data_IF_095512532288
#
_entry.id   IF_095512532288
#
_cell.length_a   1.000
_cell.length_b   1.000
_cell.length_c   1.000
_cell.angle_alpha   90.00
_cell.angle_beta   90.00
_cell.angle_gamma   90.00
#
_symmetry.space_group_name_H-M   'P 1'
#
loop_
_entity.id
_entity.type
_entity.pdbx_description
1 polymer ?
#
# COMPACT_ATOMS: atom_id res chain seq x y z
N UNK A 1 -32.80 10.23 15.42
CA UNK A 1 -33.13 8.96 14.71
C UNK A 1 -32.59 9.25 13.20
N UNK A 2 -31.72 9.15 12.54
CA UNK A 2 -31.26 9.73 11.38
C UNK A 2 -32.21 9.74 10.39
N UNK A 3 -32.40 10.34 9.20
CA UNK A 3 -33.39 10.43 8.60
C UNK A 3 -33.25 9.36 7.32
N UNK A 4 -33.82 9.05 6.10
CA UNK A 4 -33.66 7.73 4.93
C UNK A 4 -32.13 7.92 4.46
N UNK A 5 -32.05 9.35 3.78
CA UNK A 5 -31.14 9.97 3.19
C UNK A 5 -29.67 9.45 4.09
N UNK A 6 -29.77 9.88 5.22
CA UNK A 6 -28.62 10.56 5.91
C UNK A 6 -28.21 9.12 6.63
N UNK A 7 -29.36 8.20 6.98
CA UNK A 7 -28.83 6.24 7.06
C UNK A 7 -28.09 5.79 5.96
N UNK A 8 -28.78 5.89 4.47
CA UNK A 8 -27.88 5.55 3.47
C UNK A 8 -26.37 5.99 3.15
N UNK A 9 -26.56 7.31 3.27
CA UNK A 9 -25.49 8.39 3.03
C UNK A 9 -24.43 7.71 3.99
N UNK A 10 -24.36 7.66 5.04
CA UNK A 10 -23.42 7.70 6.34
C UNK A 10 -22.95 6.32 6.43
N UNK A 11 -24.05 5.41 6.20
CA UNK A 11 -23.93 3.58 6.16
C UNK A 11 -23.04 3.21 5.21
N UNK A 12 -23.27 3.31 3.91
CA UNK A 12 -23.13 2.99 2.50
C UNK A 12 -22.15 4.23 1.92
N UNK A 13 -22.58 4.86 2.20
CA UNK A 13 -21.30 5.94 0.82
C UNK A 13 -20.00 6.27 1.87
N UNK A 14 -20.15 6.45 3.04
CA UNK A 14 -19.01 6.63 3.83
C UNK A 14 -18.44 5.41 4.11
N UNK A 15 -19.12 4.50 3.84
CA UNK A 15 -18.29 2.40 4.38
C UNK A 15 -17.34 2.31 2.82
N UNK A 16 -17.82 3.05 1.54
CA UNK A 16 -17.13 3.16 0.77
C UNK A 16 -15.92 3.87 1.18
N UNK A 17 -16.10 5.24 1.21
CA UNK A 17 -14.84 6.23 1.98
C UNK A 17 -14.07 5.43 2.88
N UNK A 18 -14.49 5.00 3.63
CA UNK A 18 -13.41 4.42 4.68
C UNK A 18 -12.31 3.10 3.71
N UNK A 19 -12.74 2.58 2.78
CA UNK A 19 -12.51 1.27 2.35
C UNK A 19 -11.45 1.89 1.43
N UNK A 20 -11.73 3.07 0.56
CA UNK A 20 -10.83 4.36 -0.14
C UNK A 20 -9.88 4.60 0.34
N UNK A 21 -9.93 5.09 2.11
CA UNK A 21 -9.12 5.65 2.38
C UNK A 21 -7.77 4.73 3.20
N UNK A 22 -8.71 3.33 3.33
CA UNK A 22 -7.56 2.34 4.00
C UNK A 22 -6.89 1.65 2.96
N UNK A 23 -7.13 1.63 1.28
CA UNK A 23 -6.51 1.40 0.37
C UNK A 23 -5.54 2.18 -0.28
N UNK A 24 -6.18 3.78 0.41
CA UNK A 24 -5.10 4.71 -0.11
C UNK A 24 -3.68 4.65 1.18
N UNK A 25 -3.69 4.45 2.39
CA UNK A 25 -3.14 3.79 3.39
C UNK A 25 -2.08 2.84 3.04
N UNK A 26 -2.78 1.84 2.92
CA UNK A 26 -2.12 0.76 2.37
C UNK A 26 -0.94 1.33 1.18
N UNK A 27 -1.46 1.36 0.31
CA UNK A 27 -0.98 1.27 -0.86
C UNK A 27 0.62 2.48 -0.68
N UNK A 28 0.21 3.59 0.01
CA UNK A 28 1.34 4.20 1.22
C UNK A 28 2.07 3.90 1.71
N UNK A 29 2.00 2.74 2.56
CA UNK A 29 2.84 1.98 3.03
C UNK A 29 3.91 0.92 2.53
N UNK A 30 2.98 0.06 1.34
CA UNK A 30 3.54 -0.45 0.56
C UNK A 30 4.53 0.13 -0.56
N UNK A 31 4.37 1.46 -1.09
CA UNK A 31 5.27 2.42 -1.97
C UNK A 31 6.46 2.59 -1.12
N UNK A 32 6.10 2.65 0.29
CA UNK A 32 7.76 2.58 1.35
C UNK A 32 8.31 2.11 1.31
N UNK A 33 7.58 0.80 1.94
CA UNK A 33 8.10 -0.65 1.89
C UNK A 33 9.06 -1.31 0.52
N UNK A 34 8.14 -0.43 -0.59
CA UNK A 34 8.95 -1.24 -1.71
C UNK A 34 10.38 0.17 -2.36
N UNK A 35 10.31 1.19 -1.66
CA UNK A 35 11.56 2.10 -1.63
C UNK A 35 13.28 1.34 -1.37
N UNK A 36 13.94 1.33 -2.07
CA UNK A 36 15.30 1.07 -1.41
C UNK A 36 15.87 1.66 -0.67
N UNK A 37 16.12 3.29 -1.49
CA UNK A 37 16.57 4.40 -0.35
C UNK A 37 15.86 5.64 -1.20
N UNK A 38 16.34 6.81 -0.45
CA UNK A 38 15.86 8.37 -0.46
C UNK A 38 16.31 8.83 -1.87
N UNK A 39 16.96 8.25 -2.60
CA UNK A 39 17.45 8.53 -4.18
C UNK A 39 16.46 9.33 -4.36
N UNK A 40 15.14 8.57 -5.33
CA UNK A 40 14.32 8.45 -6.19
C UNK A 40 13.33 9.20 -5.43
N UNK A 41 13.02 10.83 -5.72
CA UNK A 41 12.00 11.56 -5.36
C UNK A 41 10.30 11.28 -5.72
N UNK A 42 10.60 10.69 -6.93
CA UNK A 42 9.15 10.07 -6.98
C UNK A 42 8.51 9.04 -6.36
N UNK A 43 9.03 8.61 -6.07
CA UNK A 43 8.95 6.83 -4.77
C UNK A 43 8.38 7.69 -3.19
N UNK A 44 9.55 9.03 -3.20
CA UNK A 44 9.08 9.61 -1.76
C UNK A 44 7.63 10.36 -2.21
N UNK A 45 7.33 10.75 -3.13
CA UNK A 45 6.13 11.74 -3.40
C UNK A 45 5.00 10.72 -3.56
N UNK A 46 5.23 9.43 -4.10
CA UNK A 46 3.91 8.12 -4.10
C UNK A 46 3.97 8.17 -2.23
N UNK A 47 4.58 7.82 -1.82
CA UNK A 47 4.76 7.50 -0.44
C UNK A 47 3.58 9.03 0.54
N UNK A 48 4.58 9.94 0.19
CA UNK A 48 3.80 10.81 0.51
C UNK A 48 2.22 10.95 0.06
N UNK A 49 1.87 11.45 -1.11
CA UNK A 49 0.59 11.62 -1.64
C UNK A 49 -0.06 10.43 -1.21
N UNK A 50 -0.02 9.57 -1.12
CA UNK A 50 -1.34 8.54 -0.90
C UNK A 50 -1.60 8.47 1.07
N UNK A 51 -0.34 8.61 1.88
CA UNK A 51 -0.74 8.76 3.12
C UNK A 51 -1.54 10.33 3.47
N UNK A 52 -1.04 10.95 2.40
CA UNK A 52 -1.79 12.61 2.56
C UNK A 52 -3.60 11.96 2.33
N UNK A 53 -3.52 11.32 1.44
CA UNK A 53 -5.26 11.45 0.88
C UNK A 53 -5.66 10.36 1.58
N UNK A 54 -5.14 9.48 2.13
CA UNK A 54 -6.10 8.43 2.95
C UNK A 54 -6.16 8.66 4.36
N UNK A 55 -5.11 9.67 4.65
CA UNK A 55 -5.42 10.22 6.38
C UNK A 55 -6.08 11.37 6.04
N UNK A 56 -6.47 12.35 5.16
CA UNK A 56 -7.53 13.34 4.59
C UNK A 56 -8.95 12.73 5.04
N UNK A 57 -8.65 11.55 4.14
CA UNK A 57 -10.84 10.86 3.81
C UNK A 57 -10.65 10.38 4.98
N UNK A 58 -9.96 9.58 6.01
CA UNK A 58 -10.55 8.97 7.54
C UNK A 58 -10.56 10.48 8.42
N UNK A 59 -10.17 11.27 8.17
CA UNK A 59 -10.01 12.45 9.44
C UNK A 59 -11.60 13.20 8.44
N UNK A 60 -12.34 13.28 7.12
CA UNK A 60 -13.32 13.61 7.23
C UNK A 60 -14.35 12.80 7.25
N UNK A 61 -14.49 11.56 7.24
CA UNK A 61 -15.81 10.33 7.79
C UNK A 61 -15.46 10.87 9.27
N UNK A 62 -14.70 10.83 10.24
CA UNK A 62 -14.93 10.80 11.21
C UNK A 62 -15.25 12.47 12.14
N UNK A 63 -15.28 13.67 11.03
CA UNK A 63 -15.54 14.54 10.97
C UNK A 63 -17.29 14.42 10.70
N UNK A 64 -17.90 14.14 10.22
CA UNK A 64 -18.99 13.97 9.06
C UNK A 64 -19.84 13.22 10.53
N UNK A 65 -18.98 11.45 10.79
CA UNK A 65 -20.10 11.11 11.93
C UNK A 65 -20.04 11.85 13.46
N UNK A 66 -19.06 12.80 13.91
CA UNK A 66 -19.15 13.71 14.66
C UNK A 66 -20.00 15.12 15.03
N UNK A 67 -19.81 15.94 14.20
CA UNK A 67 -20.51 16.83 13.46
C UNK A 67 -21.90 17.30 12.85
N UNK A 68 -22.21 16.00 12.13
CA UNK A 68 -23.53 16.22 11.26
C UNK A 68 -24.62 15.42 11.87
N UNK A 69 -25.73 15.96 11.62
CA UNK A 69 -26.53 15.74 12.18
C UNK A 69 -28.30 16.07 11.00
N UNK A 70 -29.24 16.05 11.94
CA UNK A 70 -30.19 16.60 10.38
C UNK A 70 -31.02 18.24 10.81
N UNK A 71 -30.30 18.51 11.95
CA UNK A 71 -30.47 20.18 11.94
C UNK A 71 -29.64 20.54 10.84
N UNK A 72 -28.22 20.11 10.33
CA UNK A 72 -26.87 20.51 9.86
C UNK A 72 -27.57 21.26 8.41
N UNK A 73 -26.73 22.11 8.21
CA UNK A 73 -27.31 22.88 6.64
C UNK A 73 -25.96 22.03 5.39
N UNK A 74 -26.81 20.91 4.80
CA UNK A 74 -26.07 19.87 3.90
C UNK A 74 -24.81 20.87 3.28
N UNK A 75 -25.18 22.10 2.68
CA UNK A 75 -24.45 22.28 1.37
C UNK A 75 -23.82 23.27 2.22
N UNK A 76 -23.54 24.07 2.94
CA UNK A 76 -22.19 24.66 3.89
C UNK A 76 -21.62 23.32 4.77
N UNK A 77 -22.10 22.50 5.53
CA UNK A 77 -21.52 21.58 5.33
C UNK A 77 -20.32 20.70 4.99
N UNK A 78 -20.62 20.59 3.54
CA UNK A 78 -20.18 20.06 2.42
C UNK A 78 -18.87 21.42 1.97
N UNK A 79 -19.02 22.59 2.14
CA UNK A 79 -18.01 23.72 1.47
C UNK A 79 -17.03 23.55 2.48
N UNK A 80 -17.32 23.33 4.08
CA UNK A 80 -16.49 23.38 5.03
C UNK A 80 -15.36 22.42 5.07
N UNK A 81 -16.06 20.93 4.45
CA UNK A 81 -14.98 19.65 4.33
C UNK A 81 -14.61 19.60 2.99
N UNK A 82 -14.44 20.47 2.16
CA UNK A 82 -13.94 20.88 1.02
C UNK A 82 -12.37 21.62 1.21
N UNK A 83 -12.17 21.58 2.18
CA UNK A 83 -10.33 21.80 2.93
C UNK A 83 -9.62 20.70 2.86
N UNK A 84 -8.13 21.15 1.71
CA UNK A 84 -6.81 20.31 1.73
C UNK A 84 -6.47 20.55 3.15
N UNK A 85 -6.57 20.62 4.42
CA UNK A 85 -5.92 20.91 5.56
C UNK A 85 -6.63 20.08 6.74
N UNK A 86 -5.37 18.93 6.99
CA UNK A 86 -5.05 17.93 8.06
C UNK A 86 -5.73 18.61 9.21
N UNK A 87 -4.83 19.81 9.63
CA UNK A 87 -4.73 20.19 11.23
C UNK A 87 -6.01 20.81 11.20
N UNK A 88 -6.95 21.53 10.16
CA UNK A 88 -8.54 22.13 9.87
C UNK A 88 -9.23 20.38 10.65
N UNK A 89 -9.10 19.44 9.94
CA UNK A 89 -9.70 18.82 10.57
C UNK A 89 -9.70 17.89 11.62
N UNK A 90 -9.03 18.00 12.31
CA UNK A 90 -7.93 17.35 13.37
C UNK A 90 -8.32 18.10 14.43
N UNK A 91 -8.52 19.33 14.47
CA UNK A 91 -9.14 20.42 15.19
C UNK A 91 -10.27 20.40 15.63
N UNK A 92 -11.29 20.42 14.13
CA UNK A 92 -12.38 19.51 14.02
C UNK A 92 -12.61 18.60 15.13
N UNK A 93 -12.38 17.69 15.23
CA UNK A 93 -12.25 16.33 15.70
C UNK A 93 -11.91 16.28 17.02
N UNK A 94 -10.41 17.42 17.52
CA UNK A 94 -10.83 17.55 18.69
C UNK A 94 -11.41 18.32 19.88
N UNK A 95 -12.18 19.25 18.87
CA UNK A 95 -13.20 20.25 19.67
C UNK A 95 -14.37 18.96 20.30
N UNK A 96 -14.76 17.68 19.92
CA UNK A 96 -15.32 16.86 20.39
C UNK A 96 -15.00 15.36 21.00
N UNK A 97 -13.59 15.00 21.06
CA UNK A 97 -13.23 14.14 20.97
C UNK A 97 -11.15 14.06 21.59
N UNK A 98 -11.06 13.13 22.41
CA UNK A 98 -9.83 13.71 22.76
C UNK A 98 -8.41 12.67 22.26
N UNK A 99 -7.62 13.35 21.36
CA UNK A 99 -6.36 12.77 20.49
C UNK A 99 -5.59 13.01 21.07
N UNK A 100 -4.82 11.40 21.18
CA UNK A 100 -3.50 11.91 21.51
C UNK A 100 -2.44 11.52 20.66
N UNK A 101 -2.15 12.77 20.06
CA UNK A 101 -0.85 12.71 19.35
C UNK A 101 0.59 13.26 20.02
N UNK A 102 1.61 12.37 19.72
CA UNK A 102 2.75 12.26 20.12
C UNK A 102 3.64 13.50 19.21
N UNK A 103 4.39 14.02 20.20
CA UNK A 103 5.75 14.66 18.97
C UNK A 103 5.99 13.80 17.73
N UNK A 104 6.18 13.08 17.47
CA UNK A 104 6.53 12.55 16.07
C UNK A 104 5.14 12.62 15.07
N UNK A 105 4.38 12.26 15.87
CA UNK A 105 2.85 12.14 14.89
C UNK A 105 2.56 13.46 14.73
N UNK A 106 2.69 14.09 15.10
CA UNK A 106 2.38 15.79 15.23
C UNK A 106 3.26 16.06 13.78
N UNK A 107 4.83 16.04 14.66
CA UNK A 107 5.95 16.49 13.45
C UNK A 107 5.49 15.84 12.05
N UNK A 108 5.22 14.80 11.83
CA UNK A 108 4.81 13.77 10.58
C UNK A 108 3.83 14.51 9.87
N UNK A 109 2.44 14.76 10.39
CA UNK A 109 1.48 15.76 9.90
C UNK A 109 1.95 16.69 10.03
N UNK A 110 2.47 17.87 10.07
CA UNK A 110 3.32 18.67 9.78
C UNK A 110 4.13 18.95 8.31
N UNK A 111 5.31 17.60 7.83
CA UNK A 111 5.42 17.02 6.79
C UNK A 111 4.36 16.77 5.57
N UNK A 112 3.42 16.31 6.19
CA UNK A 112 2.08 15.73 5.37
C UNK A 112 1.51 17.16 4.69
N UNK A 113 1.03 18.01 6.06
CA UNK A 113 0.23 19.14 5.17
C UNK A 113 1.23 20.22 4.58
N UNK A 114 2.54 20.15 4.66
CA UNK A 114 3.36 21.32 3.88
C UNK A 114 3.67 20.31 2.27
N UNK A 115 3.43 18.87 2.59
CA UNK A 115 3.69 18.55 0.94
C UNK A 115 2.21 18.48 0.22
N UNK A 116 0.66 18.25 1.02
CA UNK A 116 -0.10 18.34 0.36
C UNK A 116 -0.61 19.98 -0.11
N UNK A 117 -0.52 20.96 0.60
CA UNK A 117 -0.61 22.41 0.12
C UNK A 117 0.31 22.76 -0.88
N UNK A 118 1.63 22.40 -1.12
CA UNK A 118 2.57 22.87 -2.38
C UNK A 118 3.36 21.82 -3.33
N UNK A 119 3.02 20.59 -2.83
CA UNK A 119 3.96 19.57 -3.67
C UNK A 119 3.24 19.15 -5.21
N UNK A 120 1.80 19.57 -5.44
CA UNK A 120 1.52 19.23 -6.54
C UNK A 120 1.70 20.05 -7.78
N UNK A 121 1.94 21.25 -7.38
CA UNK A 121 2.20 21.84 -8.31
C UNK A 121 3.85 22.63 -8.60
N UNK A 122 4.55 22.22 -7.44
CA UNK A 122 5.55 23.41 -7.13
C UNK A 122 6.07 22.99 -8.58
N UNK A 123 6.83 21.52 -8.44
CA UNK A 123 7.70 20.87 -9.87
C UNK A 123 7.66 21.86 -11.02
N UNK A 124 6.43 22.44 -11.16
CA UNK A 124 6.01 23.40 -12.93
C UNK A 124 6.27 24.73 -12.41
N UNK A 125 6.69 24.99 -11.17
CA UNK A 125 7.34 26.40 -11.26
C UNK A 125 8.65 26.79 -11.11
N UNK A 126 9.03 27.51 -11.83
CA UNK A 126 10.34 27.88 -12.38
C UNK A 126 11.46 27.92 -10.91
N UNK A 127 10.54 28.97 -10.23
CA UNK A 127 11.31 29.03 -9.08
C UNK A 127 11.65 27.64 -7.96
N UNK A 128 10.57 26.86 -8.44
CA UNK A 128 11.19 25.52 -7.40
C UNK A 128 12.47 24.86 -7.58
N UNK A 129 13.85 25.45 -8.42
CA UNK A 129 14.53 25.05 -8.79
C UNK A 129 15.61 25.60 -7.55
N UNK A 130 15.49 26.45 -6.93
CA UNK A 130 15.63 27.21 -6.03
C UNK A 130 15.46 26.80 -4.53
N UNK A 131 13.92 26.36 -4.23
CA UNK A 131 13.38 25.71 -2.81
C UNK A 131 13.62 24.79 -2.19
N UNK A 132 13.65 24.34 -1.20
CA UNK A 132 13.68 22.64 -0.73
C UNK A 132 12.72 22.11 -0.81
N UNK A 133 12.57 20.91 -1.57
CA UNK A 133 11.76 20.45 -1.99
C UNK A 133 11.59 19.65 -0.80
N UNK A 134 9.71 18.89 -0.76
CA UNK A 134 9.35 18.50 0.11
C UNK A 134 10.07 16.71 0.41
N UNK A 135 10.39 16.49 -0.32
CA UNK A 135 11.15 14.89 -0.19
C UNK A 135 12.51 15.46 0.66
N UNK A 136 12.72 16.67 0.76
CA UNK A 136 13.82 17.36 1.93
C UNK A 136 13.60 17.27 3.54
N UNK A 137 12.55 17.79 3.39
CA UNK A 137 11.46 17.91 4.57
C UNK A 137 11.08 16.66 5.50
N UNK A 138 10.92 15.39 4.62
CA UNK A 138 10.60 14.22 4.86
C UNK A 138 12.19 13.36 5.27
N UNK A 139 13.05 13.48 4.32
CA UNK A 139 14.24 13.34 5.18
C UNK A 139 14.64 13.85 6.45
N UNK A 140 14.89 15.27 6.44
CA UNK A 140 15.02 15.92 7.58
C UNK A 140 13.97 15.41 8.98
N UNK A 141 12.84 15.24 8.58
CA UNK A 141 12.10 14.58 9.60
C UNK A 141 12.48 13.12 10.08
N UNK A 142 12.85 12.20 9.15
CA UNK A 142 13.30 11.13 9.09
C UNK A 142 15.23 10.70 10.41
N UNK A 143 16.14 12.19 9.82
CA UNK A 143 17.53 12.44 10.47
C UNK A 143 17.20 13.08 11.81
N UNK A 144 16.06 13.73 11.97
CA UNK A 144 16.06 14.54 13.50
C UNK A 144 15.18 13.08 14.38
N UNK A 145 14.63 12.45 14.35
CA UNK A 145 13.43 11.55 15.00
C UNK A 145 14.22 10.06 14.79
N UNK A 146 15.20 9.78 14.26
CA UNK A 146 15.72 8.26 14.32
C UNK A 146 17.40 8.42 14.35
N UNK A 147 18.00 9.61 14.52
CA UNK A 147 18.99 10.13 14.76
C UNK A 147 20.13 9.66 13.58
N UNK A 148 19.89 9.49 12.56
CA UNK A 148 20.62 9.12 11.49
C UNK A 148 21.08 10.35 9.89
N UNK A 149 21.90 10.15 9.72
CA UNK A 149 22.06 10.57 8.39
C UNK A 149 21.37 9.89 6.93
N UNK A 150 21.06 10.52 5.98
CA UNK A 150 20.05 10.25 5.00
C UNK A 150 20.66 10.85 3.69
N UNK A 151 21.77 9.99 3.56
CA UNK A 151 22.65 10.13 1.94
C UNK A 151 21.65 10.45 0.63
N UNK A 152 21.87 10.50 -0.09
CA UNK A 152 20.69 10.86 -1.41
C UNK A 152 21.74 10.82 -2.56
N UNK A 153 23.11 10.76 -2.59
CA UNK A 153 24.17 10.72 -3.53
C UNK A 153 23.83 9.42 -4.39
N UNK A 154 23.93 9.74 -5.64
CA UNK A 154 24.37 7.80 -5.90
C UNK A 154 24.86 6.41 -6.24
N UNK A 155 26.22 7.50 -5.01
CA UNK A 155 26.99 6.35 -4.90
C UNK A 155 26.89 6.62 -2.51
N UNK A 156 26.64 5.39 -2.45
CA UNK A 156 26.72 5.15 -1.17
C UNK A 156 25.04 5.77 -0.53
N UNK A 157 24.29 5.71 -1.40
CA UNK A 157 22.75 6.62 -0.41
C UNK A 157 22.42 5.52 0.96
N UNK A 158 21.59 6.31 1.47
CA UNK A 158 21.55 5.23 2.88
C UNK A 158 19.89 4.81 2.54
N UNK A 159 19.98 3.65 3.06
CA UNK A 159 18.86 2.08 2.36
C UNK A 159 17.51 2.75 3.29
N UNK A 160 16.66 2.34 2.49
CA UNK A 160 15.10 2.52 3.48
C UNK A 160 15.12 1.02 4.47
N UNK A 161 15.80 0.40 5.20
CA UNK A 161 16.23 -0.24 6.22
C UNK A 161 14.66 -0.48 7.29
N UNK A 162 14.48 -1.58 7.50
CA UNK A 162 13.17 -1.76 8.14
C UNK A 162 13.54 -1.61 9.75
N UNK A 163 14.21 -0.66 10.30
CA UNK A 163 14.12 0.34 11.71
C UNK A 163 13.44 1.67 10.92
N UNK A 164 13.29 2.43 9.87
CA UNK A 164 13.08 3.35 9.06
C UNK A 164 11.35 2.68 8.81
N UNK A 165 11.25 2.42 7.85
CA UNK A 165 9.97 1.25 7.85
C UNK A 165 9.08 1.09 9.51
N UNK A 166 9.46 0.36 9.99
CA UNK A 166 9.03 0.32 11.23
C UNK A 166 8.39 1.60 11.36
N UNK A 167 9.82 2.70 11.63
CA UNK A 167 9.12 3.36 12.14
C UNK A 167 8.11 4.67 12.02
N UNK A 168 7.97 4.74 10.79
CA UNK A 168 6.87 5.32 9.77
C UNK A 168 5.61 4.50 10.14
N UNK A 169 5.78 2.91 9.63
CA UNK A 169 4.17 2.82 10.43
C UNK A 169 3.55 3.01 11.76
N UNK A 170 4.63 2.61 12.79
CA UNK A 170 4.28 3.13 14.03
C UNK A 170 3.51 4.71 14.11
N UNK A 171 4.38 5.27 13.42
CA UNK A 171 3.35 6.99 13.20
C UNK A 171 1.98 6.63 12.91
N UNK A 172 2.29 6.13 11.44
CA UNK A 172 1.01 6.33 10.53
C UNK A 172 -0.19 5.12 11.48
N UNK A 173 0.09 4.57 11.99
CA UNK A 173 -0.66 3.59 12.76
C UNK A 173 -1.45 4.17 14.03
N UNK A 174 -0.64 5.32 14.89
CA UNK A 174 -0.96 5.68 15.91
C UNK A 174 -1.93 7.09 15.39
N UNK A 175 -1.91 7.58 13.84
CA UNK A 175 -3.11 8.61 13.70
C UNK A 175 -4.01 7.34 13.32
N UNK A 176 -4.01 6.08 12.32
CA UNK A 176 -4.89 6.10 11.86
C UNK A 176 -5.56 5.41 12.81
N UNK A 177 -5.76 4.50 13.68
CA UNK A 177 -6.28 3.39 14.50
C UNK A 177 -6.91 4.46 15.31
N UNK A 178 -6.51 6.08 15.90
CA UNK A 178 -7.18 6.64 16.87
C UNK A 178 -8.75 7.24 16.19
N UNK A 179 -8.17 7.48 14.61
CA UNK A 179 -9.31 8.17 13.56
C UNK A 179 -10.45 6.64 13.72
N UNK A 180 -9.99 5.67 12.82
CA UNK A 180 -11.01 4.91 12.83
C UNK A 180 -11.67 3.99 14.26
N UNK A 181 -10.74 4.24 15.38
CA UNK A 181 -11.78 4.31 16.90
C UNK A 181 -12.88 4.75 17.08
N UNK A 182 -12.87 6.15 16.82
CA UNK A 182 -13.90 7.21 16.66
C UNK A 182 -14.87 7.16 15.81
N UNK A 183 -14.71 6.69 14.65
CA UNK A 183 -15.43 6.65 13.46
C UNK A 183 -16.19 5.01 14.35
N UNK A 184 -15.60 4.03 14.58
CA UNK A 184 -16.24 2.47 15.55
C UNK A 184 -17.11 2.97 16.61
N UNK A 185 -16.72 3.96 17.46
CA UNK A 185 -17.76 4.47 18.79
C UNK A 185 -19.01 5.47 17.70
N UNK A 186 -19.10 5.70 17.02
CA UNK A 186 -19.55 6.93 16.44
C UNK A 186 -20.57 6.33 16.08
N UNK A 187 -19.85 5.23 14.98
CA UNK A 187 -21.25 4.08 14.23
C UNK A 187 -22.12 3.46 15.42
N UNK A 188 -21.61 2.69 16.08
CA UNK A 188 -22.16 1.92 17.32
C UNK A 188 -23.43 2.74 17.94
N UNK A 189 -22.76 4.31 18.26
CA UNK A 189 -23.83 5.35 19.06
C UNK A 189 -24.96 6.06 17.90
N UNK A 190 -24.91 5.63 16.69
CA UNK A 190 -25.85 6.17 15.39
C UNK A 190 -26.17 4.97 15.04
N UNK A 191 -25.97 3.28 15.39
CA UNK A 191 -26.39 2.48 14.68
C UNK A 191 -26.53 1.79 13.48
N UNK A 192 -25.35 2.39 13.25
CA UNK A 192 -24.82 2.21 11.78
C UNK A 192 -23.55 1.39 11.63
N UNK A 193 -23.22 1.12 10.38
CA UNK A 193 -22.08 -0.15 10.34
C UNK A 193 -21.32 0.31 9.36
N UNK A 194 -20.51 1.79 8.86
CA UNK A 194 -19.88 2.42 8.37
C UNK A 194 -17.98 1.82 8.37
N UNK A 195 -17.69 1.45 9.57
CA UNK A 195 -16.94 0.81 10.24
C UNK A 195 -16.33 -0.53 9.81
N UNK A 196 -17.52 -1.48 9.18
CA UNK A 196 -17.29 -2.67 8.22
C UNK A 196 -16.30 -3.02 7.26
N UNK A 197 -15.28 -3.59 7.58
CA UNK A 197 -14.07 -3.73 6.12
C UNK A 197 -14.31 -5.12 5.34
N UNK A 198 -14.36 -5.34 4.79
CA UNK A 198 -14.50 -6.50 3.26
C UNK A 198 -12.68 -7.39 3.57
N UNK A 199 -12.72 -8.11 4.35
CA UNK A 199 -11.58 -9.33 4.52
C UNK A 199 -10.52 -9.29 3.68
N UNK A 200 -11.06 -9.16 2.48
CA UNK A 200 -9.77 -9.46 1.01
C UNK A 200 -9.34 -8.08 0.45
N UNK A 201 -9.49 -6.99 1.44
CA UNK A 201 -9.51 -5.64 0.96
C UNK A 201 -8.06 -5.15 1.17
N UNK A 202 -7.57 -4.22 1.00
CA UNK A 202 -5.87 -3.34 1.76
C UNK A 202 -6.56 -3.17 2.57
N UNK A 203 -7.65 -2.20 2.64
CA UNK A 203 -7.88 -1.63 4.02
C UNK A 203 -7.79 -2.82 5.22
N UNK A 204 -8.17 -3.63 4.97
CA UNK A 204 -8.37 -5.14 6.22
C UNK A 204 -7.45 -5.20 6.88
N UNK A 205 -6.24 -4.99 6.43
CA UNK A 205 -4.97 -5.05 7.05
C UNK A 205 -4.28 -3.96 7.80
N UNK A 206 -4.82 -2.57 7.65
CA UNK A 206 -4.97 -1.72 7.66
C UNK A 206 -5.81 -1.39 9.42
N UNK A 207 -7.07 -1.47 8.96
CA UNK A 207 -8.17 -1.51 10.44
C UNK A 207 -8.35 -2.46 11.36
N UNK A 208 -8.12 -3.46 10.47
CA UNK A 208 -8.50 -4.96 11.02
C UNK A 208 -7.42 -5.43 11.70
N UNK A 209 -6.40 -5.57 11.17
CA UNK A 209 -5.18 -6.62 11.60
C UNK A 209 -4.14 -5.81 12.17
N UNK A 210 -4.74 -4.19 11.56
CA UNK A 210 -3.78 -3.22 12.07
C UNK A 210 -2.31 -3.33 12.06
N UNK A 211 -2.01 -3.43 11.06
CA UNK A 211 -0.48 -3.85 10.52
C UNK A 211 -0.17 -2.72 9.46
N UNK A 212 0.97 -2.26 9.70
CA UNK A 212 1.97 -1.42 8.93
C UNK A 212 3.07 -1.12 8.60
N UNK A 213 3.32 -2.50 8.24
CA UNK A 213 4.57 -3.57 7.67
C UNK A 213 4.19 -4.31 7.07
N UNK A 214 5.64 -5.03 5.69
CA UNK A 214 5.28 -5.79 5.09
C UNK A 214 6.49 -6.59 5.11
N UNK A 215 7.15 -6.91 6.66
CA UNK A 215 8.14 -7.65 7.14
C UNK A 215 7.73 -9.11 6.70
N UNK A 216 6.31 -9.72 7.63
CA UNK A 216 5.98 -10.83 7.56
C UNK A 216 5.40 -11.08 6.24
N UNK A 217 4.89 -10.61 5.32
CA UNK A 217 4.66 -10.87 4.25
C UNK A 217 6.05 -11.34 3.41
N UNK A 218 6.65 -10.47 3.77
CA UNK A 218 8.42 -10.44 3.03
C UNK A 218 9.01 -11.87 3.44
N UNK A 219 8.89 -12.03 4.58
CA UNK A 219 9.47 -13.40 5.45
C UNK A 219 8.56 -15.08 4.97
N UNK A 220 7.27 -14.68 4.20
CA UNK A 220 6.57 -15.52 3.94
C UNK A 220 6.90 -16.11 2.82
N UNK A 221 6.99 -14.68 1.74
CA UNK A 221 7.34 -15.35 0.64
C UNK A 221 8.56 -16.07 0.49
N UNK A 222 9.67 -15.35 1.29
CA UNK A 222 10.37 -16.74 1.49
C UNK A 222 10.53 -17.87 1.74
N UNK A 223 9.98 -18.29 3.11
CA UNK A 223 9.36 -19.46 3.73
C UNK A 223 8.50 -20.40 2.42
N UNK A 224 7.69 -19.78 1.75
CA UNK A 224 7.10 -20.14 0.34
C UNK A 224 7.87 -20.99 -0.43
N UNK A 225 8.66 -19.97 -0.64
CA UNK A 225 9.92 -20.33 -1.42
C UNK A 225 10.63 -21.83 -1.53
N UNK A 226 11.09 -21.62 -0.26
CA UNK A 226 11.86 -22.65 0.26
C UNK A 226 10.71 -23.85 0.67
N UNK A 227 9.65 -23.90 0.98
CA UNK A 227 8.64 -25.13 1.24
C UNK A 227 8.47 -25.81 -0.71
N UNK A 228 8.30 -24.74 -1.66
CA UNK A 228 8.23 -25.09 -2.79
C UNK A 228 9.01 -25.59 -3.41
N UNK A 229 10.73 -25.28 -3.09
CA UNK A 229 11.96 -26.01 -3.80
C UNK A 229 12.07 -27.17 -2.70
N UNK A 230 11.63 -27.52 -1.65
CA UNK A 230 12.22 -28.59 -0.38
C UNK A 230 10.94 -29.69 -0.52
N UNK A 231 9.54 -29.19 -1.16
CA UNK A 231 8.47 -30.19 -0.99
C UNK A 231 8.87 -31.50 -2.05
N UNK A 232 8.96 -32.89 -1.14
CA UNK A 232 9.37 -33.72 -2.35
C UNK A 232 8.13 -34.99 -2.20
N UNK A 233 7.04 -34.53 -2.77
CA UNK A 233 5.56 -35.49 -2.70
C UNK A 233 5.68 -36.24 -4.18
N UNK A 234 5.77 -37.74 -3.82
CA UNK A 234 5.20 -38.81 -4.76
C UNK A 234 4.26 -38.36 -5.30
N UNK A 235 3.78 -38.47 -6.54
CA UNK A 235 2.10 -38.40 -6.68
C UNK A 235 1.47 -36.80 -6.48
N UNK A 236 2.70 -35.93 -6.56
CA UNK A 236 1.58 -34.41 -6.54
C UNK A 236 1.62 -33.90 -7.92
N UNK A 237 0.31 -33.67 -7.96
CA UNK A 237 0.00 -33.23 -9.44
C UNK A 237 0.53 -31.97 -9.69
N UNK A 238 0.51 -30.97 -9.32
CA UNK A 238 1.59 -29.88 -9.48
C UNK A 238 2.77 -30.09 -9.82
N UNK A 239 3.94 -30.92 -9.19
CA UNK A 239 5.17 -31.21 -9.48
C UNK A 239 4.97 -31.96 -10.55
N UNK A 240 4.24 -32.77 -10.74
CA UNK A 240 4.73 -33.69 -12.15
C UNK A 240 3.84 -32.96 -13.51
N UNK A 241 2.97 -31.81 -13.38
CA UNK A 241 2.66 -31.11 -14.07
C UNK A 241 3.78 -30.17 -14.95
N UNK A 242 4.61 -29.50 -13.74
CA UNK A 242 5.88 -28.53 -13.62
C UNK A 242 7.14 -29.03 -14.48
N UNK A 243 7.30 -30.30 -14.07
CA UNK A 243 8.20 -31.22 -14.66
C UNK A 243 8.25 -31.81 -16.65
N UNK A 244 6.83 -31.16 -16.89
CA UNK A 244 6.56 -31.58 -18.27
C UNK A 244 7.27 -30.38 -19.01
N UNK A 245 7.27 -29.20 -18.19
CA UNK A 245 7.97 -28.08 -18.57
C UNK A 245 9.41 -27.66 -18.92
N UNK A 246 10.13 -28.05 -20.19
CA UNK A 246 11.36 -27.64 -20.07
C UNK A 246 11.53 -26.65 -19.59
N UNK A 247 12.78 -25.77 -18.61
CA UNK A 247 13.30 -24.89 -18.07
C UNK A 247 13.66 -23.64 -19.38
N UNK A 248 13.62 -22.52 -19.13
CA UNK A 248 14.42 -21.63 -20.56
C UNK A 248 15.91 -21.86 -19.73
N UNK A 249 16.83 -21.20 -20.55
CA UNK A 249 18.19 -21.21 -20.53
C UNK A 249 18.23 -20.03 -19.94
N UNK A 250 17.77 -19.32 -18.50
CA UNK A 250 17.89 -18.29 -17.86
C UNK A 250 19.41 -18.48 -16.96
N UNK A 251 20.58 -17.65 -18.09
CA UNK A 251 21.91 -18.08 -17.23
C UNK A 251 22.73 -16.80 -17.04
N UNK A 252 21.85 -15.63 -16.72
CA UNK A 252 22.87 -14.36 -17.29
C UNK A 252 22.92 -14.21 -15.60
N UNK A 253 22.11 -14.19 -15.06
CA UNK A 253 22.51 -13.74 -13.55
C UNK A 253 22.09 -14.89 -12.97
N UNK A 254 23.03 -14.61 -11.00
CA UNK A 254 22.71 -15.66 -10.18
C UNK A 254 21.20 -16.13 -10.13
N UNK A 255 21.18 -17.50 -9.07
CA UNK A 255 20.33 -17.63 -8.69
C UNK A 255 19.36 -16.78 -7.73
N UNK A 256 20.46 -16.29 -6.83
CA UNK A 256 19.52 -14.93 -5.94
C UNK A 256 19.23 -13.83 -6.75
N UNK A 257 19.90 -13.44 -7.84
CA UNK A 257 19.01 -12.10 -8.34
C UNK A 257 17.98 -12.39 -9.25
N UNK A 258 17.43 -13.75 -9.27
CA UNK A 258 16.29 -14.39 -9.90
C UNK A 258 15.03 -14.48 -9.19
N UNK A 259 15.79 -15.02 -8.18
CA UNK A 259 15.00 -14.69 -6.82
C UNK A 259 14.54 -13.55 -6.04
N UNK A 260 15.40 -12.40 -5.91
CA UNK A 260 15.31 -11.00 -5.95
C UNK A 260 13.98 -10.36 -7.23
N UNK A 261 14.05 -10.64 -8.30
CA UNK A 261 13.13 -10.24 -9.13
C UNK A 261 11.58 -10.80 -8.78
N UNK A 262 11.73 -12.20 -8.84
CA UNK A 262 10.49 -12.82 -8.26
C UNK A 262 9.95 -12.19 -6.89
N UNK A 263 10.40 -11.61 -6.20
CA UNK A 263 10.06 -10.96 -4.64
C UNK A 263 9.73 -9.45 -5.43
N UNK A 264 10.55 -8.70 -6.04
CA UNK A 264 9.88 -7.28 -6.70
C UNK A 264 11.01 -7.30 -8.09
N UNK A 265 9.38 -7.74 -9.00
CA UNK A 265 9.36 -8.00 -10.05
C UNK A 265 9.86 -6.33 -10.91
N UNK A 266 9.09 -5.10 -10.11
CA UNK A 266 9.65 -4.07 -10.78
C UNK A 266 10.67 -2.88 -11.01
N UNK A 267 11.77 -4.11 -9.68
CA UNK A 267 12.82 -2.87 -9.39
C UNK A 267 13.92 -3.82 -10.50
N UNK A 268 13.61 -4.71 -10.77
CA UNK A 268 14.89 -5.67 -11.64
C UNK A 268 14.52 -5.72 -13.18
N UNK A 269 13.88 -4.96 -13.99
CA UNK A 269 13.17 -5.00 -15.27
C UNK A 269 14.62 -5.94 -16.35
N UNK A 270 15.96 -5.94 -16.45
CA UNK A 270 16.52 -6.46 -16.94
C UNK A 270 16.68 -7.80 -17.02
N UNK A 271 16.10 -8.25 -16.11
CA UNK A 271 15.83 -9.66 -15.90
C UNK A 271 14.66 -10.14 -17.13
N UNK A 272 13.84 -9.61 -17.61
CA UNK A 272 12.74 -9.36 -18.61
C UNK A 272 13.57 -9.05 -20.27
N UNK A 273 14.35 -8.94 -19.87
CA UNK A 273 15.36 -8.59 -21.45
C UNK A 273 15.98 -9.73 -21.62
N UNK A 274 16.62 -10.30 -20.70
CA UNK A 274 16.86 -11.82 -21.03
C UNK A 274 15.84 -12.62 -21.50
N UNK A 275 14.74 -12.96 -20.69
CA UNK A 275 13.66 -13.31 -21.46
C UNK A 275 13.32 -13.40 -23.13
N UNK A 276 13.35 -11.77 -23.30
CA UNK A 276 13.31 -11.39 -24.23
C UNK A 276 14.50 -11.53 -25.45
N UNK A 277 15.41 -11.39 -24.94
CA UNK A 277 16.65 -11.86 -26.19
C UNK A 277 16.32 -13.53 -25.81
N UNK A 278 16.21 -14.24 -25.19
CA UNK A 278 15.58 -15.79 -25.49
C UNK A 278 14.75 -16.19 -26.26
N UNK A 279 14.18 -15.56 -25.97
CA UNK A 279 12.38 -15.70 -27.26
C UNK A 279 12.92 -14.76 -28.87
N UNK A 280 13.98 -14.15 -28.93
CA UNK A 280 14.60 -13.51 -29.96
C UNK A 280 15.33 -15.08 -30.54
N UNK A 281 15.85 -15.38 -30.00
CA UNK A 281 16.78 -16.39 -30.62
C UNK A 281 16.19 -17.61 -31.07
N UNK A 282 14.91 -18.00 -30.22
CA UNK A 282 14.19 -19.31 -30.54
C UNK A 282 12.76 -18.79 -29.81
N UNK A 283 11.72 -18.08 -30.56
CA UNK A 283 10.25 -18.23 -30.54
C UNK A 283 9.80 -19.24 -29.41
N UNK A 284 9.29 -18.54 -28.37
CA UNK A 284 8.54 -19.79 -27.57
C UNK A 284 7.36 -20.50 -28.29
N UNK A 285 6.92 -21.55 -27.87
CA UNK A 285 5.71 -22.52 -28.82
C UNK A 285 4.42 -22.12 -28.14
N UNK A 286 3.85 -21.90 -28.56
CA UNK A 286 1.85 -21.65 -28.62
C UNK A 286 1.91 -22.53 -26.73
N UNK A 287 1.99 -23.78 -27.52
CA UNK A 287 2.21 -25.00 -26.15
C UNK A 287 2.38 -24.72 -25.33
N UNK A 288 3.98 -23.78 -25.23
CA UNK A 288 4.78 -23.98 -23.78
C UNK A 288 3.99 -22.67 -23.36
N UNK A 289 3.18 -21.48 -23.65
CA UNK A 289 2.74 -20.68 -23.01
C UNK A 289 1.74 -20.83 -22.70
N UNK A 290 0.74 -21.87 -22.87
CA UNK A 290 -0.46 -22.35 -22.33
C UNK A 290 0.32 -23.09 -21.28
N UNK A 291 0.78 -23.81 -21.17
CA UNK A 291 1.07 -24.67 -20.42
C UNK A 291 1.64 -23.53 -18.96
N UNK A 292 2.87 -22.72 -19.27
CA UNK A 292 3.13 -21.85 -18.37
C UNK A 292 2.39 -20.89 -17.67
N UNK A 293 0.87 -20.29 -18.31
CA UNK A 293 -0.57 -19.69 -18.58
C UNK A 293 -1.10 -20.42 -17.26
N UNK A 294 -0.97 -21.87 -17.03
CA UNK A 294 -1.78 -22.49 -15.74
C UNK A 294 -1.47 -22.51 -14.73
N UNK A 295 -0.01 -22.15 -14.11
CA UNK A 295 0.54 -22.11 -12.85
C UNK A 295 -0.02 -20.83 -12.23
N UNK A 296 -0.69 -21.06 -10.98
CA UNK A 296 -0.69 -20.37 -10.29
C UNK A 296 -2.52 -19.82 -10.69
N UNK A 297 -3.51 -20.36 -11.57
CA UNK A 297 -4.38 -20.65 -11.98
C UNK A 297 -5.11 -21.41 -10.79
N UNK A 298 -6.49 -21.21 -10.94
CA UNK A 298 -7.70 -22.23 -10.35
C UNK A 298 -7.75 -23.58 -10.95
N UNK A 299 -6.59 -24.41 -10.66
CA UNK A 299 -6.62 -25.55 -11.42
C UNK A 299 -6.39 -26.93 -10.82
N UNK A 300 -7.11 -28.03 -10.73
CA UNK A 300 -6.65 -28.95 -9.69
C UNK A 300 -5.76 -29.71 -10.97
N UNK A 301 -4.48 -29.86 -10.29
CA UNK A 301 -3.94 -30.80 -10.50
C UNK A 301 -3.35 -32.11 -10.51
N UNK A 302 -4.20 -32.37 -9.35
CA UNK A 302 -4.75 -34.25 -8.87
C UNK A 302 -5.26 -35.39 -9.58
N UNK A 303 -5.64 -34.25 -10.78
CA UNK A 303 -6.30 -35.26 -11.48
C UNK A 303 -6.29 -35.62 -13.01
N UNK A 304 -4.64 -35.03 -13.08
CA UNK A 304 -3.74 -35.34 -14.28
C UNK A 304 -3.72 -37.01 -14.37
N UNK A 305 -4.70 -37.80 -14.22
CA UNK A 305 -4.42 -38.87 -15.06
C UNK A 305 -5.10 -39.17 -16.14
N UNK A 306 -4.11 -39.15 -16.82
CA UNK A 306 -4.02 -39.46 -18.73
C UNK A 306 -5.28 -39.41 -19.48
N UNK A 307 -6.39 -38.47 -19.69
CA UNK A 307 -7.36 -38.06 -20.52
C UNK A 307 -7.78 -36.83 -21.09
N UNK A 308 -6.92 -35.85 -20.64
CA UNK A 308 -7.26 -34.56 -20.81
C UNK A 308 -6.76 -33.83 -22.03
N UNK A 309 -6.03 -34.53 -22.71
CA UNK A 309 -4.65 -34.06 -24.27
C UNK A 309 -5.87 -33.97 -25.11
N UNK A 310 -7.10 -35.11 -25.38
CA UNK A 310 -7.65 -35.44 -26.65
C UNK A 310 -8.90 -34.22 -27.03
N UNK A 311 -9.13 -33.55 -26.17
CA UNK A 311 -10.31 -32.39 -26.27
C UNK A 311 -10.24 -31.46 -26.86
N UNK A 312 -9.06 -30.70 -26.46
CA UNK A 312 -8.44 -29.96 -27.20
C UNK A 312 -7.31 -29.06 -28.35
N UNK A 313 -7.98 -30.24 -29.38
CA UNK A 313 -6.72 -30.20 -30.91
C UNK A 313 -8.06 -29.92 -31.55
#
# INVERSE_FOLDING_TARGET
MLNEADFFWKNWRLGTELQIAGTFLYNGLYAFDQMESFYHEAEVFEFLYNISVGLERLAKITVILLEHDIQTDQEDFEKKLITHDHFNLLNRIKAHKEITMGKSSTKFLQVIKDFYHSSRYNRYNKKSVYAENHEAKFRRFLEEELDIKVKVEMIETTPNDQRIKNFIGKIISKITLQLYEIIRNECRRMNIYTYEVNYESKAFKIFIRKEFSFKDEHYLKKEILIHLLRKRKKGDGFQDFVKTIKPLPFETYNTNYYVQYLMNFHKHPIVLDELRSIAEDKPLKKERLEKVSLLGEDVEFDKFNDSFFDDFL
#
